data_IF_410690405444
#
_entry.id   IF_410690405444
#
_cell.length_a   1.000
_cell.length_b   1.000
_cell.length_c   1.000
_cell.angle_alpha   90.00
_cell.angle_beta   90.00
_cell.angle_gamma   90.00
#
_symmetry.space_group_name_H-M   'P 1'
#
loop_
_entity.id
_entity.type
_entity.pdbx_description
1 polymer ?
#
# COMPACT_ATOMS: atom_id res chain seq x y z
N UNK A 1 -19.37 -2.77 -5.32
CA UNK A 1 -18.62 -1.90 -4.18
C UNK A 1 -17.83 -0.72 -5.06
N UNK A 2 -17.51 0.50 -4.70
CA UNK A 2 -16.90 1.79 -5.18
C UNK A 2 -15.60 1.34 -5.81
N UNK A 3 -15.16 1.61 -6.40
CA UNK A 3 -13.46 1.18 -7.36
C UNK A 3 -12.81 2.53 -7.91
N UNK A 4 -11.63 2.46 -7.51
CA UNK A 4 -10.69 3.25 -7.91
C UNK A 4 -9.75 3.03 -8.53
N UNK A 5 -9.34 3.34 -9.44
CA UNK A 5 -7.93 2.86 -10.15
C UNK A 5 -6.74 4.67 -10.38
N UNK A 6 -5.64 4.43 -10.21
CA UNK A 6 -4.63 5.75 -10.60
C UNK A 6 -3.58 4.98 -11.09
N UNK A 7 -2.48 5.85 -11.75
CA UNK A 7 -1.52 5.12 -12.43
C UNK A 7 -0.88 6.79 -12.12
N UNK A 8 0.75 6.53 -12.23
CA UNK A 8 1.47 7.55 -12.11
C UNK A 8 2.91 7.48 -12.65
N UNK A 9 3.35 7.99 -13.06
CA UNK A 9 4.76 7.59 -14.03
C UNK A 9 6.06 8.71 -12.53
N UNK A 10 6.67 7.62 -12.25
CA UNK A 10 7.54 8.66 -11.52
C UNK A 10 9.37 8.15 -11.64
N UNK A 11 9.87 9.29 -11.28
CA UNK A 11 11.75 9.00 -11.53
C UNK A 11 12.27 8.28 -10.85
N UNK A 12 11.52 6.85 -10.30
CA UNK A 12 12.20 6.21 -9.16
C UNK A 12 12.06 4.51 -9.88
N UNK A 13 12.96 3.25 -9.58
CA UNK A 13 12.82 1.99 -10.07
C UNK A 13 11.61 1.64 -9.33
N UNK A 14 11.50 0.38 -10.03
CA UNK A 14 10.39 -0.62 -9.77
C UNK A 14 10.50 -1.17 -7.94
N UNK A 15 11.77 -1.19 -7.97
CA UNK A 15 12.33 -1.74 -6.58
C UNK A 15 12.28 -0.66 -5.64
N UNK A 16 12.98 0.63 -6.21
CA UNK A 16 12.62 1.72 -4.52
C UNK A 16 11.04 2.26 -4.73
N UNK A 17 10.01 1.56 -5.55
CA UNK A 17 8.79 1.91 -5.03
C UNK A 17 7.97 0.94 -4.57
N UNK A 18 8.39 0.03 -4.76
CA UNK A 18 7.96 -1.47 -4.30
C UNK A 18 8.79 -1.16 -2.34
N UNK A 19 9.68 -1.24 -2.24
CA UNK A 19 10.15 -0.58 -0.85
C UNK A 19 9.75 0.14 -0.27
N UNK A 20 9.41 1.42 -0.62
CA UNK A 20 8.50 2.48 -0.10
C UNK A 20 7.03 2.15 -0.02
N UNK A 21 6.15 1.45 -1.05
CA UNK A 21 4.85 0.66 -0.17
C UNK A 21 5.19 0.05 0.37
N UNK A 22 5.92 -1.02 0.29
CA UNK A 22 6.13 -2.64 1.15
C UNK A 22 6.48 -1.86 2.68
N UNK A 23 7.12 -0.66 3.02
CA UNK A 23 7.57 -0.10 4.33
C UNK A 23 6.59 0.79 4.82
N UNK A 24 5.48 -0.56 5.18
CA UNK A 24 4.04 0.11 6.11
C UNK A 24 4.66 0.86 7.44
N UNK A 25 5.91 0.28 8.09
CA UNK A 25 6.00 1.13 9.81
C UNK A 25 5.93 2.53 9.52
N UNK A 26 6.82 3.09 8.53
CA UNK A 26 6.61 4.32 7.65
C UNK A 26 5.52 5.17 7.66
N UNK A 27 4.21 4.57 7.08
CA UNK A 27 3.51 5.13 6.63
C UNK A 27 2.63 6.25 7.47
N UNK A 28 2.83 6.10 8.99
CA UNK A 28 2.21 7.62 10.14
C UNK A 28 3.23 9.05 9.05
N UNK A 29 4.03 8.89 8.76
CA UNK A 29 5.11 10.06 8.77
C UNK A 29 4.82 10.34 7.15
N UNK A 30 4.02 9.91 6.32
CA UNK A 30 4.27 10.75 4.44
C UNK A 30 2.68 10.57 4.18
N UNK A 31 1.89 9.45 5.01
CA UNK A 31 0.77 8.77 4.64
C UNK A 31 -0.10 10.10 5.25
N UNK A 32 -1.32 11.16 4.31
CA UNK A 32 -2.15 11.98 4.81
C UNK A 32 -3.41 10.85 5.38
N UNK A 33 -3.64 11.31 6.86
CA UNK A 33 -4.53 10.83 7.28
C UNK A 33 -3.90 9.53 7.99
N UNK A 34 -2.83 8.96 7.84
CA UNK A 34 -2.58 7.74 8.44
C UNK A 34 -2.18 8.43 9.94
N UNK A 35 -2.38 7.66 11.46
CA UNK A 35 -1.74 7.74 12.58
C UNK A 35 -1.06 6.88 13.41
N UNK A 36 -0.84 5.69 12.61
CA UNK A 36 -0.43 4.50 13.11
C UNK A 36 -0.60 3.21 12.05
N UNK A 37 0.52 2.89 12.25
CA UNK A 37 0.63 1.15 11.26
C UNK A 37 1.39 0.30 12.06
N UNK A 38 2.16 -0.86 11.94
CA UNK A 38 2.08 -1.70 12.37
C UNK A 38 2.29 -3.49 11.40
N UNK A 39 3.29 -3.94 11.41
CA UNK A 39 3.26 -4.69 10.94
C UNK A 39 3.00 -6.21 11.58
N UNK A 40 2.07 -7.21 11.68
CA UNK A 40 1.62 -7.88 12.44
C UNK A 40 2.13 -9.43 12.47
N UNK A 41 2.50 -9.69 11.18
CA UNK A 41 3.44 -10.69 10.49
C UNK A 41 3.77 -10.88 9.34
N UNK A 42 5.38 -10.98 8.84
CA UNK A 42 5.74 -10.60 7.58
C UNK A 42 6.55 -12.20 7.14
N UNK A 43 6.80 -12.61 5.63
CA UNK A 43 7.65 -13.66 5.71
C UNK A 43 7.51 -13.00 3.96
N UNK A 44 8.55 -13.57 2.88
CA UNK A 44 8.85 -13.20 1.96
C UNK A 44 8.11 -12.71 1.29
N UNK A 45 6.68 -13.72 1.13
CA UNK A 45 6.17 -13.49 -0.17
C UNK A 45 4.20 -13.00 0.72
N UNK A 46 4.16 -13.08 1.87
CA UNK A 46 3.11 -12.34 2.56
C UNK A 46 3.27 -11.62 3.38
N UNK A 47 2.91 -10.33 3.87
CA UNK A 47 2.96 -9.73 5.07
C UNK A 47 1.55 -9.46 5.64
N UNK A 48 0.80 -9.21 6.77
CA UNK A 48 -0.23 -8.91 7.82
C UNK A 48 0.14 -7.72 8.57
N UNK A 49 -0.90 -6.57 8.08
CA UNK A 49 -0.35 -5.17 8.49
C UNK A 49 -1.76 -4.25 8.72
N UNK A 50 -2.04 -3.76 9.80
CA UNK A 50 -2.56 -3.08 10.22
C UNK A 50 -2.18 -1.39 9.90
N UNK A 51 -2.92 -0.41 9.91
CA UNK A 51 -3.38 1.33 9.45
C UNK A 51 -3.80 1.73 10.07
N UNK A 52 -4.09 2.68 11.05
CA UNK A 52 -4.90 3.40 12.14
C UNK A 52 -4.87 4.69 11.16
N UNK A 53 -6.16 4.71 10.64
CA UNK A 53 -6.70 6.25 9.86
C UNK A 53 -7.82 7.18 10.42
N UNK A 54 -7.17 8.27 10.93
CA UNK A 54 -8.09 9.39 11.05
C UNK A 54 -8.32 10.43 9.91
N UNK A 55 -9.84 10.85 9.96
CA UNK A 55 -10.34 11.96 9.17
C UNK A 55 -11.69 12.43 9.99
N UNK A 56 -11.57 14.03 10.04
CA UNK A 56 -13.07 14.40 10.20
C UNK A 56 -13.60 13.90 12.00
N UNK A 57 -12.31 13.67 12.83
CA UNK A 57 -13.27 13.38 14.10
C UNK A 57 -13.47 11.72 13.85
N UNK A 58 -13.02 10.91 13.04
CA UNK A 58 -13.60 9.46 13.20
C UNK A 58 -12.20 8.99 13.08
N UNK A 59 -11.57 7.77 13.86
CA UNK A 59 -10.47 7.20 13.71
C UNK A 59 -11.24 5.82 13.51
N UNK A 60 -10.35 4.98 12.92
CA UNK A 60 -10.99 3.68 12.61
C UNK A 60 -9.46 2.94 12.11
N UNK A 61 -9.39 1.39 12.52
CA UNK A 61 -7.95 0.69 11.93
C UNK A 61 -8.83 -0.58 10.68
N UNK A 62 -7.76 -0.79 10.02
CA UNK A 62 -8.12 -1.99 9.23
C UNK A 62 -7.24 -2.21 9.02
N UNK A 63 -6.95 -4.23 8.79
CA UNK A 63 -5.84 -5.10 8.59
C UNK A 63 -6.04 -5.01 7.19
N UNK A 64 -4.91 -5.47 6.60
CA UNK A 64 -5.06 -6.46 5.84
C UNK A 64 -4.05 -7.50 5.40
N UNK A 65 -4.17 -8.28 4.56
CA UNK A 65 -3.23 -9.47 4.24
C UNK A 65 -3.13 -9.38 3.08
N UNK A 66 -1.65 -9.09 2.77
CA UNK A 66 -0.83 -8.26 1.94
C UNK A 66 -0.15 -9.67 0.75
N UNK A 67 -0.37 -10.03 -0.21
CA UNK A 67 0.18 -10.94 -1.27
C UNK A 67 1.44 -10.66 -1.62
N UNK A 68 2.94 -10.71 -1.44
CA UNK A 68 3.81 -9.82 -2.03
C UNK A 68 4.53 -10.51 -3.29
N UNK A 69 4.79 -9.98 -4.37
CA UNK A 69 5.79 -10.38 -5.97
C UNK A 69 6.68 -9.62 -5.24
N UNK A 70 7.71 -9.69 -5.43
CA UNK A 70 9.32 -8.77 -5.16
C UNK A 70 9.09 -8.19 -6.19
N UNK A 71 9.49 -6.66 -5.65
CA UNK A 71 9.63 -5.67 -7.02
C UNK A 71 8.59 -5.66 -7.67
N UNK A 72 7.44 -6.04 -8.21
CA UNK A 72 6.54 -6.21 -9.09
C UNK A 72 4.91 -5.89 -9.02
N UNK A 73 4.67 -6.33 -7.49
CA UNK A 73 3.07 -6.23 -6.79
C UNK A 73 3.41 -6.58 -5.47
N UNK A 74 2.11 -5.79 -5.09
CA UNK A 74 1.19 -6.18 -3.64
C UNK A 74 -0.22 -6.13 -3.57
N UNK A 75 -0.87 -7.35 -3.24
CA UNK A 75 -1.90 -7.58 -3.78
C UNK A 75 -2.69 -7.56 -1.99
N UNK A 76 -3.51 -6.47 -1.81
CA UNK A 76 -4.40 -6.29 -0.44
C UNK A 76 -5.86 -6.94 -0.25
N UNK A 77 -5.60 -7.54 1.15
CA UNK A 77 -6.99 -8.21 1.48
C UNK A 77 -7.18 -7.84 2.74
N UNK A 78 -8.65 -7.32 2.80
CA UNK A 78 -8.78 -7.85 4.37
C UNK A 78 -9.01 -8.68 5.12
N UNK A 79 -8.41 -8.62 6.62
CA UNK A 79 -8.56 -9.33 7.02
C UNK A 79 -9.69 -9.11 8.26
N UNK A 80 -9.48 -7.56 8.41
CA UNK A 80 -10.40 -6.99 10.14
C UNK A 80 -10.42 -5.38 9.29
N UNK A 81 -11.51 -4.90 10.12
CA UNK A 81 -11.71 -3.37 10.25
C UNK A 81 -13.22 -3.07 10.05
N UNK A 82 -13.58 -1.62 9.55
CA UNK A 82 -14.64 -1.05 9.26
C UNK A 82 -14.91 -1.44 8.17
N UNK A 83 -14.68 -2.00 7.22
CA UNK A 83 -15.09 -2.63 5.82
C UNK A 83 -15.39 -2.99 5.70
N UNK A 84 -16.76 -3.80 5.07
CA UNK A 84 -17.40 -5.08 4.84
C UNK A 84 -16.64 -5.89 4.24
N UNK A 85 -15.56 -5.04 3.43
CA UNK A 85 -14.95 -6.02 1.70
C UNK A 85 -14.07 -4.85 1.77
N UNK A 86 -12.03 -5.51 1.41
CA UNK A 86 -11.77 -4.09 0.95
C UNK A 86 -10.66 -4.98 0.48
N UNK A 87 -10.25 -4.79 -1.16
CA UNK A 87 -9.15 -5.12 -1.84
C UNK A 87 -8.51 -4.23 -2.81
N UNK A 88 -7.36 -4.37 -2.74
CA UNK A 88 -6.04 -3.60 -3.78
C UNK A 88 -5.35 -3.94 -4.13
N UNK A 89 -4.83 -3.29 -5.15
CA UNK A 89 -3.61 -3.57 -5.50
C UNK A 89 -2.78 -2.92 -6.07
N UNK A 90 -1.10 -3.00 -5.82
CA UNK A 90 -0.16 -1.93 -6.85
C UNK A 90 0.71 -2.66 -7.40
N UNK A 91 0.80 -2.58 -8.70
CA UNK A 91 1.59 -2.86 -9.78
C UNK A 91 2.67 -1.94 -10.21
N UNK A 92 3.34 -2.41 -10.41
CA UNK A 92 5.15 -1.52 -10.64
C UNK A 92 5.39 -2.27 -11.83
N UNK A 93 6.02 -1.42 -12.70
CA UNK A 93 6.67 -1.64 -13.82
C UNK A 93 8.26 -0.63 -14.13
N UNK A 94 8.89 -1.27 -15.16
CA UNK A 94 10.14 -0.58 -15.49
C UNK A 94 9.53 0.70 -16.16
N UNK A 95 10.15 2.05 -16.11
CA UNK A 95 9.85 3.04 -16.90
C UNK A 95 10.22 2.73 -18.25
N UNK A 96 9.49 2.94 -19.22
CA UNK A 96 10.62 3.05 -21.05
C UNK A 96 11.34 4.40 -20.81
N UNK A 97 12.42 4.08 -21.15
CA UNK A 97 13.13 5.39 -21.81
C UNK A 97 12.85 6.19 -22.49
N UNK A 98 12.55 7.44 -22.18
CA UNK A 98 11.58 8.55 -22.75
C UNK A 98 10.28 9.18 -22.60
N UNK A 99 9.51 7.99 -21.44
CA UNK A 99 8.53 8.45 -20.93
C UNK A 99 8.29 9.63 -19.71
N UNK A 100 9.66 9.95 -18.80
CA UNK A 100 9.17 11.34 -18.07
C UNK A 100 9.41 12.69 -19.16
N UNK A 101 8.90 12.78 -20.30
CA UNK A 101 9.38 14.12 -21.24
C UNK A 101 7.93 14.66 -20.72
N UNK A 102 7.08 15.30 -19.41
CA UNK A 102 6.23 16.10 -19.12
C UNK A 102 5.94 17.41 -18.40
#
# INVERSE_FOLDING_TARGET
MPQISRSALVPFSAEQMYQLVNDVHSYPDFLPGCTGSRVINASNNEMTAAVDVAKAGISKTFTTRNTLLDNQSINMQLVDGPFRSLMGGLALYAAQPGSLQG
#
